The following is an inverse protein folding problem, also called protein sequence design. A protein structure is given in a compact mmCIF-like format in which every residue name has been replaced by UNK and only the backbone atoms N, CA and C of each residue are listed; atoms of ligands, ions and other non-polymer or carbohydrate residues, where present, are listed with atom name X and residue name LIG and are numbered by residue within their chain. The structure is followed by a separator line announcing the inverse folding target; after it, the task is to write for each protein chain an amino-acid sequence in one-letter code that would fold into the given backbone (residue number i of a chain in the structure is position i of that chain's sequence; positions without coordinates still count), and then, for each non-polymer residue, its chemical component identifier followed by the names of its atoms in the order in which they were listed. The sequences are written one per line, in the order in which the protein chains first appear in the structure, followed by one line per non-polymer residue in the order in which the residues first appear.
data_IF_079950801041
#
_entry.id   IF_079950801041
#
_cell.length_a   1.000
_cell.length_b   1.000
_cell.length_c   1.000
_cell.angle_alpha   90.00
_cell.angle_beta   90.00
_cell.angle_gamma   90.00
#
_symmetry.space_group_name_H-M   'P 1'
#
loop_
_entity.id
_entity.type
_entity.pdbx_description
1 polymer ?
#
# COMPACT_ATOMS: atom_id res chain seq x y z
N UNK A 1 13.44 -12.73 2.84
CA UNK A 1 12.34 -11.94 1.98
C UNK A 1 12.49 -11.34 0.49
N UNK A 2 11.41 -10.89 -0.08
CA UNK A 2 11.38 -10.63 -1.34
C UNK A 2 12.02 -9.47 -1.73
N UNK A 3 12.85 -9.60 -2.58
CA UNK A 3 13.57 -8.47 -3.06
C UNK A 3 13.33 -6.97 -3.44
N UNK A 4 11.63 -7.12 -4.13
CA UNK A 4 11.21 -6.17 -4.52
C UNK A 4 9.70 -6.19 -4.69
N UNK A 5 8.88 -5.15 -4.71
CA UNK A 5 7.48 -5.09 -4.74
C UNK A 5 6.84 -5.62 -6.21
N UNK A 6 7.57 -5.84 -6.83
CA UNK A 6 7.68 -7.12 -8.62
C UNK A 6 7.24 -8.51 -7.70
N UNK A 7 8.42 -8.61 -7.21
CA UNK A 7 8.74 -10.02 -6.51
C UNK A 7 7.36 -10.59 -5.64
N UNK A 8 6.50 -10.28 -5.37
CA UNK A 8 5.42 -10.53 -4.74
C UNK A 8 4.65 -11.34 -6.01
N UNK A 9 3.94 -10.76 -6.62
CA UNK A 9 3.32 -11.62 -7.85
C UNK A 9 3.87 -12.61 -8.68
N UNK A 10 5.49 -12.37 -8.99
CA UNK A 10 6.46 -13.31 -9.87
C UNK A 10 6.94 -14.45 -8.68
N UNK A 11 6.81 -14.39 -7.89
CA UNK A 11 7.21 -15.42 -6.44
C UNK A 11 5.63 -16.33 -6.62
N UNK A 12 4.66 -15.92 -6.00
CA UNK A 12 3.46 -16.69 -5.93
C UNK A 12 3.11 -17.20 -7.81
N UNK A 13 3.65 -16.89 -8.41
CA UNK A 13 3.62 -17.18 -10.32
C UNK A 13 4.67 -18.92 -10.85
N UNK A 14 5.71 -18.39 -9.51
CA UNK A 14 7.12 -18.99 -10.05
C UNK A 14 6.51 -19.97 -8.62
N UNK A 15 5.74 -20.13 -7.97
CA UNK A 15 5.51 -21.10 -7.09
C UNK A 15 6.44 -21.36 -6.31
N UNK A 16 7.15 -20.41 -5.80
CA UNK A 16 8.41 -19.76 -4.73
C UNK A 16 7.93 -19.59 -3.72
N UNK A 17 6.51 -18.83 -3.17
CA UNK A 17 5.93 -18.92 -2.22
C UNK A 17 4.25 -19.01 -2.18
N UNK A 18 3.65 -19.48 -1.15
CA UNK A 18 2.27 -19.86 -1.35
C UNK A 18 1.44 -18.54 -1.24
N UNK A 19 1.57 -18.17 -0.08
CA UNK A 19 0.88 -16.66 -0.40
C UNK A 19 1.59 -15.45 0.01
N UNK A 20 1.09 -14.10 -0.49
CA UNK A 20 1.72 -12.93 0.35
C UNK A 20 0.85 -12.04 1.24
N UNK A 21 1.30 -11.23 2.40
CA UNK A 21 0.61 -10.72 3.24
C UNK A 21 1.75 -9.52 3.52
N UNK A 22 1.54 -8.27 2.68
CA UNK A 22 2.37 -7.29 2.92
C UNK A 22 2.39 -5.93 2.30
N UNK A 23 1.45 -5.50 2.37
CA UNK A 23 0.48 -3.76 2.21
C UNK A 23 0.86 -4.42 0.68
N UNK A 24 0.25 -5.62 0.13
CA UNK A 24 -0.20 -5.65 -1.72
C UNK A 24 -1.19 -4.98 -2.00
N UNK A 25 -1.19 -3.93 -2.85
CA UNK A 25 -2.18 -3.03 -3.06
C UNK A 25 -3.53 -4.25 -4.48
N UNK A 26 -4.50 -4.11 -4.28
CA UNK A 26 -5.11 -4.70 -5.33
C UNK A 26 -5.61 -3.20 -6.18
N UNK A 27 -5.07 -4.47 -7.54
CA UNK A 27 -5.61 -3.67 -8.53
C UNK A 27 -5.81 -4.52 -10.03
N UNK A 28 -6.32 -4.12 -10.92
CA UNK A 28 -6.81 -4.91 -12.21
C UNK A 28 -5.47 -5.57 -12.51
N UNK A 29 -4.47 -5.00 -13.03
CA UNK A 29 -3.44 -5.49 -13.75
C UNK A 29 -2.78 -6.85 -12.19
N UNK A 30 -2.61 -6.21 -11.19
CA UNK A 30 -2.48 -8.19 -10.19
C UNK A 30 -3.46 -8.91 -9.81
N UNK A 31 -4.73 -8.61 -10.15
CA UNK A 31 -5.55 -9.07 -10.01
C UNK A 31 -5.75 -9.97 -11.48
N UNK A 32 -5.26 -9.72 -12.20
CA UNK A 32 -5.00 -10.93 -13.87
C UNK A 32 -3.89 -11.76 -13.61
N UNK A 33 -2.77 -11.31 -12.52
CA UNK A 33 -1.76 -12.68 -12.39
C UNK A 33 -1.74 -13.31 -11.26
N UNK A 34 -2.63 -12.48 -10.21
CA UNK A 34 -2.45 -13.22 -9.01
C UNK A 34 -4.13 -13.27 -8.59
N UNK A 35 -4.23 -14.11 -7.49
CA UNK A 35 -6.02 -14.68 -6.73
C UNK A 35 -6.00 -13.79 -5.45
N UNK A 36 -6.39 -12.60 -5.14
CA UNK A 36 -6.72 -12.16 -3.80
C UNK A 36 -7.92 -12.96 -3.22
N UNK A 37 -7.28 -13.14 -2.46
CA UNK A 37 -8.43 -13.74 -0.59
C UNK A 37 -9.27 -12.63 -0.60
N UNK A 38 -10.51 -12.72 0.49
CA UNK A 38 -11.56 -11.98 0.19
C UNK A 38 -12.31 -12.42 1.48
N UNK A 39 -12.17 -11.55 2.70
CA UNK A 39 -12.55 -9.85 2.33
C UNK A 39 -11.50 -9.20 2.53
N UNK A 40 -10.75 -7.69 2.05
CA UNK A 40 -9.55 -7.29 1.78
C UNK A 40 -9.51 -6.58 3.78
N UNK A 41 -8.13 -6.46 3.64
CA UNK A 41 -8.33 -6.24 5.41
C UNK A 41 -7.81 -5.09 5.33
N UNK A 42 -7.43 -3.90 4.44
CA UNK A 42 -7.27 -2.54 5.38
C UNK A 42 -6.85 -2.08 3.88
N UNK A 43 -6.51 -0.71 3.93
CA UNK A 43 -6.28 0.48 2.71
C UNK A 43 -5.25 1.15 3.21
N UNK A 44 -4.64 2.15 1.81
CA UNK A 44 -3.80 2.69 2.06
C UNK A 44 -3.68 3.65 1.11
N UNK A 45 -2.60 4.84 0.55
CA UNK A 45 -2.66 5.43 -0.72
C UNK A 45 -1.19 6.11 -0.29
N UNK A 46 -0.67 6.89 -1.91
CA UNK A 46 0.41 7.14 -1.94
C UNK A 46 0.66 8.59 -0.85
N UNK A 47 1.68 8.84 -0.95
CA UNK A 47 1.61 9.77 0.16
C UNK A 47 3.46 10.41 -0.04
N UNK A 48 3.31 11.60 0.10
CA UNK A 48 5.02 11.96 0.00
C UNK A 48 5.50 12.33 1.33
N UNK A 49 7.06 11.94 1.44
CA UNK A 49 7.53 12.28 2.38
C UNK A 49 8.98 12.96 2.29
N UNK A 50 9.27 13.62 3.19
CA UNK A 50 10.50 14.39 3.03
C UNK A 50 11.18 14.21 4.32
N UNK A 51 12.49 14.93 4.76
CA UNK A 51 13.17 14.76 5.98
C UNK A 51 12.35 15.71 6.94
N UNK A 52 12.29 14.92 7.81
CA UNK A 52 11.38 15.86 9.03
C UNK A 52 10.07 15.90 8.60
N UNK A 53 9.13 15.77 7.49
CA UNK A 53 7.96 15.74 6.77
C UNK A 53 8.04 17.56 6.60
N UNK A 54 9.28 18.10 6.08
CA UNK A 54 9.63 19.33 5.57
C UNK A 54 9.03 19.24 4.23
N UNK A 55 8.35 19.93 3.59
CA UNK A 55 7.86 19.87 1.90
C UNK A 55 9.03 20.49 1.70
N UNK A 56 9.53 20.29 0.73
CA UNK A 56 10.71 21.15 0.03
C UNK A 56 10.09 22.08 -0.90
N UNK A 57 11.03 23.14 -1.12
CA UNK A 57 10.38 24.24 -2.30
C UNK A 57 9.51 24.17 -3.22
N UNK A 58 8.13 24.44 -3.34
CA UNK A 58 7.69 24.37 -4.81
C UNK A 58 6.90 23.08 -4.46
N UNK A 59 6.98 22.20 -3.35
CA UNK A 59 5.56 20.94 -3.39
C UNK A 59 4.98 21.29 -2.32
N UNK A 60 3.53 21.49 -2.69
CA UNK A 60 2.51 21.57 -1.85
C UNK A 60 1.13 21.01 -2.30
N UNK A 61 0.88 20.05 -3.29
CA UNK A 61 0.15 19.41 -3.85
C UNK A 61 0.98 18.14 -4.89
N UNK A 62 -0.08 17.63 -5.80
CA UNK A 62 0.29 15.97 -6.41
C UNK A 62 0.83 16.82 -7.94
N UNK A 63 -0.19 18.06 -8.22
CA UNK A 63 0.34 18.85 -9.36
C UNK A 63 1.93 19.51 -9.02
N UNK A 64 2.38 19.60 -8.06
CA UNK A 64 3.20 20.71 -8.28
C UNK A 64 4.39 19.61 -7.59
N UNK A 65 4.69 18.68 -8.40
CA UNK A 65 5.72 17.23 -8.30
C UNK A 65 5.84 17.22 -9.98
N UNK A 66 5.27 18.22 -10.98
CA UNK A 66 5.79 17.85 -12.27
C UNK A 66 7.13 18.47 -12.73
N UNK A 67 8.19 17.53 -13.33
CA UNK A 67 9.44 18.01 -13.44
C UNK A 67 10.19 17.75 -12.51
N UNK A 68 9.54 17.72 -11.30
CA UNK A 68 10.42 17.13 -10.31
C UNK A 68 11.17 15.42 -9.53
N UNK A 69 11.82 15.30 -9.46
CA UNK A 69 12.98 13.89 -9.16
C UNK A 69 12.19 13.42 -7.94
N UNK A 70 11.39 12.69 -7.81
CA UNK A 70 10.40 11.85 -6.81
C UNK A 70 11.27 10.05 -6.50
N UNK A 71 11.58 10.22 -5.54
CA UNK A 71 12.18 8.58 -5.50
C UNK A 71 10.83 7.88 -5.12
N UNK A 72 11.09 6.42 -5.68
CA UNK A 72 10.06 5.58 -5.38
C UNK A 72 10.38 4.29 -5.53
N UNK A 73 10.00 3.15 -4.92
CA UNK A 73 10.29 1.89 -4.81
C UNK A 73 9.64 1.21 -6.30
N UNK A 74 10.99 0.36 -7.11
CA UNK A 74 10.33 -0.81 -8.20
C UNK A 74 9.41 -1.26 -7.82
N UNK A 75 8.12 -1.15 -8.81
CA UNK A 75 7.00 -1.80 -8.63
C UNK A 75 5.91 -1.24 -7.54
N UNK A 76 6.19 -0.23 -7.42
CA UNK A 76 5.02 0.48 -6.65
C UNK A 76 4.18 0.86 -7.71
N UNK A 77 2.70 0.63 -7.02
CA UNK A 77 2.06 0.72 -7.83
C UNK A 77 1.25 2.10 -8.57
N UNK A 78 2.06 3.08 -8.15
CA UNK A 78 1.44 4.26 -8.12
C UNK A 78 2.48 5.12 -9.06
N UNK A 79 3.14 4.56 -9.43
CA UNK A 79 4.75 4.82 -10.24
C UNK A 79 4.08 5.42 -11.96
N UNK A 80 3.09 4.33 -12.22
CA UNK A 80 2.69 4.48 -13.51
C UNK A 80 1.63 6.02 -13.94
N UNK A 81 0.81 6.27 -12.42
CA UNK A 81 -0.04 7.60 -12.26
C UNK A 81 0.96 8.89 -11.61
N UNK A 82 1.73 8.55 -11.15
CA UNK A 82 2.91 9.84 -10.81
C UNK A 82 3.59 10.28 -12.25
N UNK A 83 4.09 9.45 -13.13
CA UNK A 83 4.80 9.71 -13.92
C UNK A 83 4.07 10.30 -15.28
N UNK A 84 2.81 9.52 -15.22
CA UNK A 84 2.08 10.32 -16.89
C UNK A 84 0.97 11.04 -16.74
N UNK A 85 0.76 11.13 -14.94
CA UNK A 85 -0.84 12.06 -15.05
C UNK A 85 -0.19 13.50 -13.90
N UNK A 86 0.79 13.09 -13.39
CA UNK A 86 1.22 14.13 -12.32
C UNK A 86 3.05 14.96 -12.66
N UNK A 87 3.47 14.55 -14.20
CA UNK A 87 4.57 14.49 -14.94
C UNK A 87 6.26 13.94 -13.65
N UNK A 88 6.11 13.17 -12.64
CA UNK A 88 7.05 13.08 -11.87
C UNK A 88 8.42 12.86 -12.64
N UNK A 89 9.70 12.93 -12.16
CA UNK A 89 11.01 12.54 -12.68
C UNK A 89 11.03 11.30 -11.59
N UNK A 90 10.41 9.89 -11.94
CA UNK A 90 10.64 8.99 -11.05
C UNK A 90 12.15 8.64 -11.01
N UNK A 91 13.20 8.68 -9.80
CA UNK A 91 14.31 8.02 -9.47
C UNK A 91 13.89 6.45 -9.03
N UNK A 92 13.58 5.35 -9.16
CA UNK A 92 13.61 4.30 -8.79
C UNK A 92 14.41 3.52 -7.75
N UNK A 93 14.03 3.27 -6.62
CA UNK A 93 15.31 2.12 -5.65
C UNK A 93 14.55 0.96 -5.70
N UNK A 94 15.41 0.29 -5.09
CA UNK A 94 15.41 -1.41 -4.65
C UNK A 94 14.40 -1.53 -3.41
N UNK A 95 14.85 -0.73 -2.63
CA UNK A 95 14.05 -0.31 -1.41
C UNK A 95 13.89 0.64 -0.44
N UNK A 96 13.08 0.60 0.47
CA UNK A 96 12.99 2.04 1.18
C UNK A 96 14.53 3.00 1.74
N UNK A 97 15.48 1.83 2.12
CA UNK A 97 16.43 2.41 2.54
C UNK A 97 17.34 3.18 1.35
N UNK A 98 17.84 2.42 0.17
CA UNK A 98 17.75 3.07 -1.04
C UNK A 98 17.36 4.66 -1.35
N UNK A 99 15.92 4.33 -1.27
CA UNK A 99 14.95 5.43 -1.56
C UNK A 99 15.16 6.46 -0.55
N UNK A 100 15.20 6.38 0.72
CA UNK A 100 15.84 7.73 1.77
C UNK A 100 17.32 8.43 1.63
N UNK A 101 18.52 7.50 0.84
CA UNK A 101 19.79 7.44 0.46
C UNK A 101 19.46 8.52 -0.57
N UNK A 102 18.42 8.18 -1.84
CA UNK A 102 18.59 9.25 -2.71
C UNK A 102 17.72 10.71 -2.10
N UNK A 103 17.03 10.90 -1.03
CA UNK A 103 16.59 11.82 -1.13
C UNK A 103 17.73 12.51 0.29
N UNK A 104 18.46 12.02 0.63
CA UNK A 104 19.28 12.37 1.44
C UNK A 104 20.33 13.32 0.45
N UNK A 105 21.00 12.32 -0.39
CA UNK A 105 21.77 13.18 -1.37
C UNK A 105 21.19 14.32 -1.96
N UNK A 106 20.49 14.29 -1.96
CA UNK A 106 19.51 15.41 -3.47
C UNK A 106 19.30 14.40 -4.71
N UNK A 107 19.88 13.97 -4.94
CA UNK A 107 19.29 12.92 -6.08
C UNK A 107 17.69 12.87 -6.38
N UNK A 108 16.76 12.89 -5.17
CA UNK A 108 15.56 13.07 -5.12
C UNK A 108 14.63 14.18 -4.26
N UNK A 109 13.90 14.63 -4.62
CA UNK A 109 13.32 16.24 -3.50
C UNK A 109 12.56 15.40 -2.76
N UNK A 110 11.81 14.21 -2.97
CA UNK A 110 10.99 13.86 -2.02
C UNK A 110 11.01 12.16 -2.32
N UNK A 111 10.37 11.53 -1.41
CA UNK A 111 9.88 10.04 -2.01
C UNK A 111 8.53 9.84 -1.64
N UNK A 112 8.04 8.54 -2.37
CA UNK A 112 6.94 8.84 -2.45
C UNK A 112 6.95 7.27 -2.13
N UNK A 113 5.51 7.08 -0.91
CA UNK A 113 5.34 5.76 -0.32
C UNK A 113 3.67 5.75 0.31
N UNK A 114 3.10 4.37 0.58
CA UNK A 114 1.89 3.75 1.13
C UNK A 114 1.58 4.94 2.34
N UNK A 115 0.86 5.62 2.53
CA UNK A 115 0.31 6.52 3.69
C UNK A 115 0.15 6.04 5.01
N UNK A 116 0.29 4.41 4.64
CA UNK A 116 0.59 3.59 6.11
C UNK A 116 1.78 3.50 6.55
N UNK A 117 2.71 3.69 6.00
CA UNK A 117 4.35 3.79 6.66
C UNK A 117 4.31 4.49 7.57
N UNK A 118 3.95 3.97 8.70
CA UNK A 118 4.81 5.28 10.08
C UNK A 118 5.80 4.89 10.35
N UNK A 119 6.89 3.99 9.80
CA UNK A 119 8.43 3.96 9.96
C UNK A 119 8.92 4.15 8.44
N UNK A 120 9.25 4.91 8.04
CA UNK A 120 9.78 5.33 6.74
C UNK A 120 11.34 5.00 7.22
N UNK A 121 12.47 4.73 6.09
CA UNK A 121 13.48 4.76 6.32
C UNK A 121 13.88 6.31 6.64
N UNK A 122 15.30 6.52 7.36
CA UNK A 122 16.42 7.46 7.88
C UNK A 122 15.00 8.80 8.36
N UNK A 123 15.33 9.93 8.83
CA UNK A 123 14.72 11.37 8.85
C UNK A 123 13.45 11.43 8.41
N UNK A 124 13.16 10.37 7.14
CA UNK A 124 11.64 10.78 6.42
C UNK A 124 10.22 11.12 7.06
N UNK A 125 9.27 11.98 7.05
CA UNK A 125 7.81 11.89 7.38
C UNK A 125 7.35 12.52 6.91
N UNK A 126 5.94 11.85 6.50
CA UNK A 126 4.70 12.49 5.13
C UNK A 126 4.95 14.10 5.81
N UNK A 127 4.80 14.50 4.45
CA UNK A 127 4.51 16.22 4.29
C UNK A 127 3.15 16.45 4.54
N UNK A 128 3.21 17.32 5.65
CA UNK A 128 1.98 17.66 6.13
C UNK A 128 0.84 18.33 4.99
N UNK A 129 -0.59 18.30 4.44
CA UNK A 129 -1.42 19.09 3.69
C UNK A 129 -1.63 18.87 2.48
N UNK A 130 -0.74 17.42 2.02
CA UNK A 130 -1.00 16.74 0.76
C UNK A 130 -1.84 15.72 0.99
N UNK A 131 -2.94 15.32 0.12
CA UNK A 131 -4.08 14.40 0.35
C UNK A 131 -3.76 13.41 -0.25
N UNK A 132 -3.82 12.35 0.84
CA UNK A 132 -3.78 10.76 0.11
C UNK A 132 -3.90 10.70 -1.44
N UNK A 133 -3.05 9.69 -2.52
CA UNK A 133 -3.39 10.08 -3.32
C UNK A 133 -3.63 8.45 -3.49
N UNK A 134 -4.24 7.92 -4.21
CA UNK A 134 -4.82 6.69 -5.02
C UNK A 134 -5.15 5.67 -3.87
N UNK A 135 -6.08 6.02 -2.52
CA UNK A 135 -6.28 5.27 -1.61
C UNK A 135 -6.96 3.57 -2.35
N UNK A 136 -6.32 2.63 -1.84
CA UNK A 136 -6.46 1.29 -2.33
C UNK A 136 -5.64 0.25 -1.38
N UNK A 137 -7.01 -0.88 -1.81
CA UNK A 137 -6.90 -2.29 -0.77
C UNK A 137 -5.63 -2.99 -0.73
N UNK A 138 -5.64 -3.39 0.42
CA UNK A 138 -4.19 -4.27 0.52
C UNK A 138 -5.48 -5.63 0.60
N UNK A 139 -4.86 -6.63 -0.23
CA UNK A 139 -5.20 -7.51 -0.15
C UNK A 139 -3.93 -9.23 0.00
N UNK A 140 -4.39 -9.86 0.77
CA UNK A 140 -3.94 -11.62 0.60
C UNK A 140 -3.83 -12.14 -0.27
N UNK A 141 -2.54 -12.14 -1.06
CA UNK A 141 -2.95 -13.04 -2.40
C UNK A 141 -2.07 -14.23 -2.47
N UNK A 142 -2.43 -15.22 -3.25
CA UNK A 142 -2.11 -16.01 -3.98
C UNK A 142 -1.97 -16.72 -4.85
N UNK A 143 -1.39 -17.68 -5.53
CA UNK A 143 -1.21 -18.01 -7.29
C UNK A 143 -2.54 -18.32 -7.65
N UNK A 144 -2.42 -17.39 -9.15
CA UNK A 144 -4.02 -17.90 -10.08
C UNK A 144 -4.11 -19.24 -9.55
N UNK A 145 -5.67 -19.19 -9.67
CA UNK A 145 -6.46 -20.36 -9.58
C UNK A 145 -6.09 -21.48 -8.21
N UNK A 146 -5.70 -21.23 -7.83
CA UNK A 146 -5.67 -21.55 -6.42
C UNK A 146 -6.76 -21.21 -5.45
N UNK A 147 -8.04 -21.98 -5.85
CA UNK A 147 -9.19 -21.83 -4.99
C UNK A 147 -9.34 -21.93 -3.66
N UNK A 148 -8.77 -22.87 -3.56
CA UNK A 148 -9.13 -23.76 -2.24
C UNK A 148 -7.66 -23.25 -1.21
N UNK A 149 -6.67 -22.71 -1.38
CA UNK A 149 -6.24 -21.51 -0.62
C UNK A 149 -7.04 -20.25 -0.28
N UNK A 150 -7.61 -19.94 -1.30
CA UNK A 150 -8.17 -18.85 -1.60
C UNK A 150 -9.72 -18.75 -0.03
N UNK A 151 -10.15 -19.81 -0.33
CA UNK A 151 -11.08 -20.05 0.93
C UNK A 151 -10.44 -20.40 1.84
N UNK A 152 -9.78 -21.26 2.48
CA UNK A 152 -9.09 -21.18 3.62
C UNK A 152 -9.00 -19.97 4.17
N UNK A 153 -7.74 -19.38 3.49
CA UNK A 153 -7.05 -17.94 3.96
C UNK A 153 -8.83 -17.18 4.17
N UNK A 154 -9.57 -17.02 3.18
CA UNK A 154 -10.53 -16.06 3.69
C UNK A 154 -11.19 -16.15 4.77
N UNK A 155 -11.91 -17.84 4.66
CA UNK A 155 -11.92 -18.49 6.33
C UNK A 155 -11.45 -17.56 7.87
N UNK A 156 -9.90 -17.67 7.48
CA UNK A 156 -9.15 -17.76 8.85
C UNK A 156 -9.40 -15.97 8.65
N UNK A 157 -9.14 -15.21 7.81
CA UNK A 157 -9.73 -13.83 7.88
C UNK A 157 -10.62 -13.13 8.55
N UNK A 158 -11.94 -13.80 7.94
CA UNK A 158 -13.36 -13.64 8.75
C UNK A 158 -13.18 -13.99 10.19
N UNK A 159 -12.83 -14.70 10.51
CA UNK A 159 -12.20 -15.45 11.91
C UNK A 159 -11.26 -14.51 12.82
N UNK A 160 -10.76 -13.64 12.01
CA UNK A 160 -9.91 -13.04 12.85
C UNK A 160 -10.25 -11.71 12.61
N UNK A 161 -11.43 -11.37 12.08
CA UNK A 161 -12.12 -9.58 11.87
C UNK A 161 -13.62 -10.51 13.13
N UNK A 162 -14.02 -11.38 13.41
CA UNK A 162 -15.15 -11.82 14.45
C UNK A 162 -15.17 -11.03 15.70
N UNK A 163 -15.81 -10.60 16.02
CA UNK A 163 -16.09 -9.97 17.38
C UNK A 163 -15.77 -8.37 17.28
N UNK A 164 -15.47 -7.88 16.37
CA UNK A 164 -15.72 -6.12 16.70
C UNK A 164 -14.65 -5.93 16.87
N UNK A 165 -14.88 -4.81 17.92
CA UNK A 165 -13.46 -4.16 18.15
C UNK A 165 -12.40 -5.12 18.88
N UNK A 166 -13.18 -6.39 19.76
CA UNK A 166 -12.28 -7.44 20.17
C UNK A 166 -11.61 -8.10 19.38
N UNK A 167 -11.70 -8.30 18.33
CA UNK A 167 -11.09 -9.27 17.28
C UNK A 167 -9.64 -9.16 17.28
N UNK A 168 -8.88 -9.72 16.73
CA UNK A 168 -7.46 -10.10 16.35
C UNK A 168 -7.28 -8.58 15.52
N UNK A 169 -7.85 -8.30 13.98
CA UNK A 169 -7.71 -7.23 13.31
C UNK A 169 -7.76 -5.82 13.91
N UNK A 170 -8.97 -5.91 15.10
CA UNK A 170 -8.91 -4.31 15.76
C UNK A 170 -7.69 -4.72 17.03
N UNK A 171 -7.15 -5.67 17.53
CA UNK A 171 -5.73 -5.50 18.09
C UNK A 171 -4.99 -5.15 17.81
N UNK A 172 -4.72 -5.98 16.53
CA UNK A 172 -3.62 -5.14 15.38
C UNK A 172 -3.16 -4.27 15.40
N UNK A 173 -4.68 -3.75 14.46
CA UNK A 173 -4.60 -2.13 13.92
C UNK A 173 -3.93 -1.25 15.79
N UNK A 174 -4.77 -1.47 16.92
CA UNK A 174 -4.50 -0.66 17.82
C UNK A 174 -3.17 -0.58 17.68
N UNK A 175 -2.76 -1.90 18.28
CA UNK A 175 -0.85 -2.33 18.73
C UNK A 175 -0.28 -1.44 17.53
N UNK A 176 -0.04 -1.35 16.05
CA UNK A 176 0.83 -1.25 15.10
C UNK A 176 0.65 0.26 14.79
N UNK A 177 -0.96 0.49 14.39
CA UNK A 177 -1.36 1.57 14.14
C UNK A 177 -1.84 3.16 14.95
N UNK A 178 -2.67 2.43 15.22
CA UNK A 178 -3.44 3.78 16.36
C UNK A 178 -2.52 4.08 17.27
N UNK A 179 -1.57 3.32 18.47
CA UNK A 179 -0.87 3.52 19.33
C UNK A 179 0.57 4.22 18.68
N UNK A 180 0.63 4.06 16.98
CA UNK A 180 2.10 4.99 16.65
C UNK A 180 0.99 6.08 15.92
N UNK A 181 0.11 6.67 16.39
CA UNK A 181 -0.62 8.00 15.95
C UNK A 181 -1.51 8.08 14.72
N UNK A 182 -1.48 6.95 14.03
CA UNK A 182 -2.34 6.62 12.54
C UNK A 182 -3.51 6.69 13.00
N UNK A 183 -5.02 7.55 12.85
CA UNK A 183 -6.02 7.05 12.67
C UNK A 183 -6.55 5.72 12.40
N UNK A 184 -7.74 5.52 13.22
CA UNK A 184 -8.54 3.96 12.20
C UNK A 184 -8.58 3.83 11.09
N UNK A 185 -8.74 3.07 10.89
CA UNK A 185 -8.70 2.90 8.70
C UNK A 185 -10.27 2.36 8.79
N UNK A 186 -10.98 3.10 7.73
CA UNK A 186 -12.31 2.95 7.36
C UNK A 186 -12.58 2.24 6.79
N UNK A 187 -11.65 0.85 6.23
CA UNK A 187 -12.03 -0.42 5.72
C UNK A 187 -11.63 -1.50 6.47
N UNK A 188 -11.08 -1.54 6.93
CA UNK A 188 -11.12 -2.44 8.69
C UNK A 188 -11.79 -1.98 9.26
N UNK A 189 -12.32 -0.99 10.04
CA UNK A 189 -13.25 -0.62 10.95
C UNK A 189 -14.60 -1.02 9.95
N UNK A 190 -14.87 -0.86 8.59
CA UNK A 190 -16.18 -1.86 7.83
C UNK A 190 -16.38 -2.88 7.56
N UNK A 191 -14.77 -3.78 8.07
CA UNK A 191 -14.68 -4.89 7.54
C UNK A 191 -14.83 -5.52 9.13
N UNK A 192 -14.51 -5.12 9.76
CA UNK A 192 -15.13 -5.40 11.97
C UNK A 192 -16.43 -5.43 12.23
N UNK A 193 -17.23 -4.35 11.39
CA UNK A 193 -18.75 -4.37 11.50
C UNK A 193 -19.90 -5.42 11.06
N UNK A 194 -18.75 -6.11 9.41
CA UNK A 194 -19.45 -7.45 9.00
C UNK A 194 -18.72 -8.21 8.46
N UNK A 195 -17.97 -9.17 8.73
CA UNK A 195 -17.12 -9.63 8.68
C UNK A 195 -17.18 -10.74 7.01
N UNK A 196 -18.72 -11.05 6.96
CA UNK A 196 -19.04 -11.71 5.94
C UNK A 196 -19.61 -10.79 4.89
N UNK A 197 -19.39 -9.84 4.84
CA UNK A 197 -19.97 -8.40 3.74
C UNK A 197 -18.70 -8.99 2.63
N UNK A 198 -19.71 -9.43 1.42
CA UNK A 198 -19.23 -9.25 -0.10
C UNK A 198 -19.25 -7.74 -0.40
N UNK A 199 -19.74 -6.91 0.56
CA UNK A 199 -19.30 -5.49 -0.44
C UNK A 199 -18.19 -4.67 0.23
N UNK A 200 -17.28 -4.76 1.10
CA UNK A 200 -15.98 -4.21 1.38
C UNK A 200 -14.52 -4.63 0.55
N UNK A 201 -15.54 -5.90 -0.77
CA UNK A 201 -15.03 -6.39 -1.51
C UNK A 201 -15.12 -5.52 -2.88
N UNK A 202 -16.03 -4.56 -3.13
CA UNK A 202 -16.16 -3.68 -4.13
C UNK A 202 -16.28 -2.15 -3.88
N UNK A 203 -15.10 -1.55 -3.84
CA UNK A 203 -15.23 -0.41 -4.68
C UNK A 203 -14.28 -0.43 -5.91
N UNK A 204 -15.20 -1.19 -6.70
CA UNK A 204 -14.73 -1.64 -8.40
C UNK A 204 -14.03 -0.14 -8.77
N UNK A 205 -14.84 1.45 -8.40
CA UNK A 205 -14.30 2.47 -9.12
C UNK A 205 -12.77 2.97 -8.08
N UNK A 206 -12.31 2.23 -7.08
CA UNK A 206 -11.02 2.30 -6.53
C UNK A 206 -10.29 1.60 -6.97
N UNK A 207 -10.79 0.49 -7.52
CA UNK A 207 -9.62 -0.69 -8.23
C UNK A 207 -9.37 -0.52 -9.53
N UNK A 208 -10.25 0.11 -10.11
CA UNK A 208 -9.83 0.78 -12.05
C UNK A 208 -9.27 2.01 -11.76
N UNK A 209 -9.07 3.21 -10.42
CA UNK A 209 -8.30 4.06 -10.56
C UNK A 209 -7.05 3.85 -10.44
N UNK A 210 -6.82 2.82 -9.68
CA UNK A 210 -5.02 2.32 -9.51
C UNK A 210 -4.39 1.48 -10.36
N UNK A 211 -4.79 1.37 -11.64
CA UNK A 211 -4.01 0.96 -12.91
C UNK A 211 -3.15 2.13 -13.76
#
# INVERSE_FOLDING_TARGET
MLNSLDDRQNSLANDTTDWVIGAFSVTPARAGIVDFVRPYYYSSGAMLFAPGGKAPAGIDSWESISGKKIAALTGYYANHVLSNNFGADLVLAGNQAEAAQLVDSGAAVAYVDDSANLKPAGDLAQIPGIPVLLPTLYGVAVKKGNRALVERLSTALRQMATGGAQSDLARFEQQWFIANGAPPNADLAALLLNPDSTKVSLNAERIATAG
#
